data_IF_671378046816
#
_entry.id   IF_671378046816
#
_cell.length_a   1.000
_cell.length_b   1.000
_cell.length_c   1.000
_cell.angle_alpha   90.00
_cell.angle_beta   90.00
_cell.angle_gamma   90.00
#
_symmetry.space_group_name_H-M   'P 1'
#
loop_
_entity.id
_entity.type
_entity.pdbx_description
1 polymer ?
#
# COMPACT_ATOMS: atom_id res chain seq x y z
N UNK A 1 28.90 -4.35 -22.62
CA UNK A 1 28.64 -5.38 -21.70
C UNK A 1 28.47 -4.31 -19.99
N UNK A 2 27.36 -3.99 -19.43
CA UNK A 2 27.48 -3.65 -18.09
C UNK A 2 27.45 -4.27 -17.43
N UNK A 3 28.83 -4.63 -16.90
CA UNK A 3 28.99 -5.27 -15.63
C UNK A 3 28.25 -6.03 -14.85
N UNK A 4 27.71 -6.89 -14.71
CA UNK A 4 26.42 -7.03 -13.19
C UNK A 4 26.47 -6.57 -12.15
N UNK A 5 27.86 -6.04 -11.85
CA UNK A 5 28.57 -4.78 -11.02
C UNK A 5 28.56 -3.59 -10.66
N UNK A 6 28.22 -3.18 -11.97
CA UNK A 6 27.30 -1.64 -12.20
C UNK A 6 25.79 -1.92 -12.21
N UNK A 7 25.08 -2.95 -12.27
CA UNK A 7 23.47 -2.90 -12.38
C UNK A 7 23.39 -3.17 -10.87
N UNK A 8 23.70 -4.09 -10.46
CA UNK A 8 23.73 -3.97 -8.71
C UNK A 8 23.55 -2.78 -8.15
N UNK A 9 24.40 -2.03 -7.92
CA UNK A 9 24.86 -1.09 -7.55
C UNK A 9 24.29 0.24 -7.98
N UNK A 10 23.64 0.49 -9.20
CA UNK A 10 22.75 1.08 -9.32
C UNK A 10 20.96 0.60 -9.01
N UNK A 11 20.63 -0.78 -9.07
CA UNK A 11 19.34 -1.51 -8.11
C UNK A 11 19.76 -0.72 -6.52
N UNK A 12 20.82 -0.41 -6.28
CA UNK A 12 20.92 -0.02 -4.15
C UNK A 12 20.97 1.36 -4.48
N UNK A 13 21.58 2.01 -4.88
CA UNK A 13 21.27 3.00 -5.35
C UNK A 13 19.89 3.49 -5.37
N UNK A 14 19.25 3.28 -6.08
CA UNK A 14 17.56 3.23 -6.39
C UNK A 14 16.53 2.92 -5.27
N UNK A 15 16.90 1.68 -4.76
CA UNK A 15 16.75 1.50 -3.43
C UNK A 15 16.40 2.40 -2.27
N UNK A 16 17.46 3.12 -2.20
CA UNK A 16 17.41 3.94 -1.58
C UNK A 16 16.97 4.89 -1.27
N UNK A 17 16.67 6.14 -2.69
CA UNK A 17 16.53 7.14 -2.96
C UNK A 17 15.07 6.83 -3.55
N UNK A 18 14.17 5.86 -3.69
CA UNK A 18 13.15 5.96 -4.14
C UNK A 18 12.65 5.50 -2.95
N UNK A 19 12.50 4.82 -1.79
CA UNK A 19 12.40 4.52 -0.19
C UNK A 19 11.12 4.90 0.31
N UNK A 20 11.30 6.53 0.23
CA UNK A 20 9.99 6.98 0.30
C UNK A 20 8.68 6.89 -0.51
N UNK A 21 8.94 7.30 -1.83
CA UNK A 21 8.17 7.48 -2.66
C UNK A 21 7.57 6.17 -3.00
N UNK A 22 8.12 4.77 -2.81
CA UNK A 22 7.48 3.35 -2.63
C UNK A 22 6.62 3.98 -1.70
N UNK A 23 7.31 4.40 -0.38
CA UNK A 23 6.47 3.88 0.79
C UNK A 23 5.06 4.84 0.33
N UNK A 24 4.84 6.58 0.42
CA UNK A 24 3.81 7.21 -0.28
C UNK A 24 2.79 6.39 -1.01
N UNK A 25 3.46 5.80 -2.46
CA UNK A 25 2.69 5.42 -3.41
C UNK A 25 1.67 3.56 -1.99
N UNK A 26 2.43 3.43 -1.88
CA UNK A 26 2.14 2.09 -1.17
C UNK A 26 0.59 2.64 0.31
N UNK A 27 0.97 3.35 0.70
CA UNK A 27 0.07 4.29 1.16
C UNK A 27 -1.25 4.67 0.41
N UNK A 28 -1.16 5.30 -0.22
CA UNK A 28 -1.86 5.81 -1.30
C UNK A 28 -2.84 5.35 -2.00
N UNK A 29 -2.72 3.76 -2.30
CA UNK A 29 -3.72 3.01 -2.54
C UNK A 29 -4.39 2.25 -1.47
N UNK A 30 -4.40 2.65 -0.05
CA UNK A 30 -4.72 1.99 1.45
C UNK A 30 -5.84 3.51 1.98
N UNK A 31 -5.64 4.57 1.36
CA UNK A 31 -5.78 5.87 2.14
C UNK A 31 -7.15 5.86 1.74
N UNK A 32 -8.21 5.11 0.92
CA UNK A 32 -9.86 5.27 1.02
C UNK A 32 -10.15 3.56 1.19
N UNK A 33 -10.70 2.93 2.00
CA UNK A 33 -11.28 1.63 2.61
C UNK A 33 -12.34 2.09 1.73
N UNK A 34 -12.73 0.93 0.82
CA UNK A 34 -14.26 0.76 -0.01
C UNK A 34 -14.87 1.29 1.15
N UNK A 35 -16.70 1.84 0.87
CA UNK A 35 -17.26 1.51 1.50
C UNK A 35 -17.75 0.02 2.20
N UNK A 36 -17.80 -1.05 1.77
CA UNK A 36 -17.51 -2.48 1.90
C UNK A 36 -16.88 -2.23 3.66
N UNK A 37 -15.25 -1.93 3.17
CA UNK A 37 -14.39 -2.35 4.33
C UNK A 37 -14.44 -0.99 5.48
N UNK A 38 -15.13 0.26 4.99
CA UNK A 38 -16.01 1.01 6.24
C UNK A 38 -16.99 1.08 6.98
N UNK A 39 -18.03 -0.17 6.37
CA UNK A 39 -18.71 -0.18 6.98
C UNK A 39 -18.96 -1.74 7.18
N UNK A 40 -18.00 -2.76 7.27
CA UNK A 40 -17.85 -3.36 7.91
C UNK A 40 -18.31 -4.06 8.85
N UNK A 41 -18.05 -3.35 9.77
CA UNK A 41 -18.66 -3.39 11.88
C UNK A 41 -20.31 -3.04 11.83
N UNK A 42 -20.84 -2.59 10.56
CA UNK A 42 -22.19 -2.19 11.16
C UNK A 42 -22.95 -2.88 10.66
N UNK A 43 -22.95 -3.75 9.97
CA UNK A 43 -23.58 -5.22 9.49
C UNK A 43 -24.23 -4.93 8.24
N UNK A 44 -25.50 -5.58 7.10
CA UNK A 44 -26.08 -5.15 6.25
C UNK A 44 -26.77 -4.04 6.32
N UNK A 45 -26.95 -2.88 5.48
CA UNK A 45 -27.29 -1.75 5.50
C UNK A 45 -29.31 -2.30 5.54
N UNK A 46 -29.87 -1.82 6.73
CA UNK A 46 -31.26 -2.31 6.84
C UNK A 46 -31.10 -2.98 7.89
N UNK A 47 -30.90 -3.97 8.67
CA UNK A 47 -29.96 -4.93 9.86
C UNK A 47 -29.55 -3.98 10.99
N UNK A 48 -30.07 -4.29 11.94
CA UNK A 48 -29.99 -3.65 13.02
C UNK A 48 -28.67 -4.40 13.00
N UNK A 49 -27.38 -3.35 13.90
CA UNK A 49 -25.97 -3.71 13.78
C UNK A 49 -25.55 -5.36 14.64
N UNK A 50 -24.83 -6.14 14.74
CA UNK A 50 -24.70 -6.88 15.51
C UNK A 50 -23.88 -6.87 17.03
N UNK A 51 -25.31 -7.64 17.59
CA UNK A 51 -23.83 -7.41 18.95
C UNK A 51 -22.87 -7.35 19.42
N UNK A 52 -22.23 -6.81 19.56
CA UNK A 52 -20.66 -6.86 20.66
C UNK A 52 -20.56 -8.36 20.95
#
# INVERSE_FOLDING_TARGET
MASNTKATNVKRKNKHEKAGRRRKNKLARKSTLSATELFAALGTPGSPAPKA
#
